data_IF_595589886816
#
_entry.id   IF_595589886816
#
_cell.length_a   1.000
_cell.length_b   1.000
_cell.length_c   1.000
_cell.angle_alpha   90.00
_cell.angle_beta   90.00
_cell.angle_gamma   90.00
#
_symmetry.space_group_name_H-M   'P 1'
#
loop_
_entity.id
_entity.type
_entity.pdbx_description
1 polymer ?
#
# COMPACT_ATOMS: atom_id res chain seq x y z
N UNK A 1 -30.51 -29.94 2.57
CA UNK A 1 -30.38 -30.74 1.43
C UNK A 1 -30.74 -32.26 2.41
N UNK A 2 -32.06 -33.00 2.06
CA UNK A 2 -32.19 -34.08 2.34
C UNK A 2 -31.69 -35.16 1.54
N UNK A 3 -30.81 -35.80 0.99
CA UNK A 3 -30.62 -36.33 -0.46
C UNK A 3 -30.76 -37.86 0.29
N UNK A 4 -30.77 -38.10 1.43
CA UNK A 4 -30.77 -39.25 2.07
C UNK A 4 -31.42 -39.60 3.14
N UNK A 5 -31.78 -41.05 3.35
CA UNK A 5 -32.49 -40.80 4.83
C UNK A 5 -32.21 -41.34 5.86
N UNK A 6 -30.83 -41.27 5.83
CA UNK A 6 -29.70 -41.62 7.15
C UNK A 6 -29.36 -39.86 7.92
N UNK A 7 -29.59 -39.79 8.62
CA UNK A 7 -29.24 -38.68 9.60
C UNK A 7 -27.77 -38.33 9.64
N UNK A 8 -27.44 -39.20 9.79
CA UNK A 8 -25.53 -38.93 10.23
C UNK A 8 -25.00 -38.49 8.90
N UNK A 9 -25.33 -38.66 7.96
CA UNK A 9 -24.83 -38.17 6.61
C UNK A 9 -25.14 -37.32 6.45
N UNK A 10 -26.68 -36.98 6.17
CA UNK A 10 -27.16 -35.68 5.87
C UNK A 10 -26.25 -34.24 7.21
N UNK A 11 -25.92 -34.98 8.57
CA UNK A 11 -24.85 -33.75 9.46
C UNK A 11 -23.89 -33.45 8.63
N UNK A 12 -23.34 -34.56 8.19
CA UNK A 12 -21.91 -34.70 7.83
C UNK A 12 -21.88 -33.85 6.37
N UNK A 13 -22.38 -34.12 5.68
CA UNK A 13 -22.64 -33.30 3.98
C UNK A 13 -22.93 -31.71 4.55
N UNK A 14 -23.68 -31.62 5.67
CA UNK A 14 -24.48 -30.25 5.73
C UNK A 14 -22.96 -29.62 6.74
N UNK A 15 -22.26 -30.01 7.44
CA UNK A 15 -20.97 -29.86 7.75
C UNK A 15 -20.07 -29.47 7.09
N UNK A 16 -19.87 -30.16 5.65
CA UNK A 16 -18.92 -30.32 4.81
C UNK A 16 -19.20 -29.20 4.26
N UNK A 17 -20.91 -28.54 3.43
CA UNK A 17 -21.31 -27.26 3.04
C UNK A 17 -21.01 -26.42 4.09
N UNK A 18 -21.23 -25.92 5.08
CA UNK A 18 -20.76 -24.95 6.39
C UNK A 18 -19.65 -24.79 6.72
N UNK A 19 -18.82 -25.76 6.81
CA UNK A 19 -17.36 -25.54 6.31
C UNK A 19 -16.63 -24.99 4.69
N UNK A 20 -17.34 -25.20 4.00
CA UNK A 20 -16.94 -24.81 2.19
C UNK A 20 -16.95 -23.25 1.83
N UNK A 21 -18.53 -22.67 2.89
CA UNK A 21 -19.22 -21.81 2.73
C UNK A 21 -18.63 -20.62 3.56
N UNK A 22 -17.61 -21.00 4.45
CA UNK A 22 -17.20 -19.99 6.04
C UNK A 22 -15.92 -20.34 5.17
N UNK A 23 -15.32 -21.17 4.76
CA UNK A 23 -13.90 -20.68 4.00
C UNK A 23 -14.46 -19.91 2.47
N UNK A 24 -15.19 -19.92 1.69
CA UNK A 24 -15.47 -18.75 0.69
C UNK A 24 -15.47 -17.30 1.49
N UNK A 25 -16.06 -17.15 2.21
CA UNK A 25 -16.37 -16.38 2.77
C UNK A 25 -15.12 -15.49 3.28
N UNK A 26 -14.37 -16.31 3.78
CA UNK A 26 -13.17 -15.86 4.33
C UNK A 26 -11.82 -15.08 3.24
N UNK A 27 -12.06 -15.94 2.19
CA UNK A 27 -11.59 -15.99 0.75
C UNK A 27 -11.85 -14.64 0.48
N UNK A 28 -13.05 -14.31 0.54
CA UNK A 28 -13.72 -13.14 -0.74
C UNK A 28 -13.32 -12.09 0.56
N UNK A 29 -12.99 -12.14 2.17
CA UNK A 29 -12.76 -11.06 2.25
C UNK A 29 -11.33 -10.68 2.55
N UNK A 30 -10.43 -11.76 2.70
CA UNK A 30 -9.04 -11.40 2.21
C UNK A 30 -9.16 -10.74 0.89
N UNK A 31 -9.38 -11.28 -0.14
CA UNK A 31 -9.53 -10.33 -1.49
C UNK A 31 -9.52 -9.36 -1.71
N UNK A 32 -11.06 -9.41 -0.87
CA UNK A 32 -11.75 -7.74 -0.83
C UNK A 32 -10.41 -6.46 -0.11
N UNK A 33 -9.75 -7.21 0.83
CA UNK A 33 -8.70 -6.44 1.68
C UNK A 33 -7.45 -5.96 0.96
N UNK A 34 -6.96 -7.14 0.45
CA UNK A 34 -6.02 -7.16 -0.78
C UNK A 34 -5.88 -5.78 -1.85
N UNK A 35 -7.62 -6.12 -2.39
CA UNK A 35 -7.66 -5.36 -3.48
C UNK A 35 -7.89 -3.68 -2.98
N UNK A 36 -8.67 -3.64 -1.84
CA UNK A 36 -8.30 -2.20 -1.20
C UNK A 36 -7.35 -1.82 -1.26
N UNK A 37 -6.22 -2.58 -0.51
CA UNK A 37 -4.69 -2.60 -0.17
C UNK A 37 -4.30 -2.02 -1.53
N UNK A 38 -4.35 -2.48 -2.76
CA UNK A 38 -4.00 -2.28 -3.78
C UNK A 38 -4.58 -1.11 -4.33
N UNK A 39 -5.76 -0.61 -4.15
CA UNK A 39 -6.59 0.81 -4.60
C UNK A 39 -5.95 1.41 -4.03
N UNK A 40 -5.66 1.89 -2.92
CA UNK A 40 -5.27 2.90 -1.52
C UNK A 40 -4.01 3.38 -2.35
N UNK A 41 -3.08 2.32 -2.94
CA UNK A 41 -1.61 2.66 -3.37
C UNK A 41 -1.77 3.18 -4.94
N UNK A 42 -2.94 2.61 -5.52
CA UNK A 42 -2.68 3.25 -7.08
C UNK A 42 -4.53 3.64 -7.17
N UNK A 43 -5.10 4.71 -7.15
CA UNK A 43 -6.15 5.02 -7.48
C UNK A 43 -6.92 4.98 -9.18
N UNK A 44 -7.50 3.33 -9.05
CA UNK A 44 -8.17 3.08 -10.44
C UNK A 44 -8.45 3.91 -11.66
N UNK A 45 -9.30 5.03 -11.18
CA UNK A 45 -9.88 6.08 -11.83
C UNK A 45 -8.89 7.20 -12.44
N UNK A 46 -7.87 7.68 -12.03
CA UNK A 46 -7.06 8.61 -12.79
C UNK A 46 -5.46 8.62 -12.18
N UNK A 47 -4.62 7.59 -12.76
CA UNK A 47 -3.75 7.83 -13.04
C UNK A 47 -3.02 8.83 -14.44
N UNK A 48 -2.75 9.91 -13.53
CA UNK A 48 -2.67 11.23 -14.40
C UNK A 48 -0.84 11.06 -14.69
N UNK A 49 -0.63 12.36 -15.79
CA UNK A 49 0.95 12.47 -15.42
C UNK A 49 1.34 12.90 -14.22
N UNK A 50 0.78 13.76 -13.32
CA UNK A 50 0.91 14.30 -12.25
C UNK A 50 1.48 12.72 -11.39
N UNK A 51 0.91 12.05 -11.04
CA UNK A 51 0.83 10.89 -10.31
C UNK A 51 2.03 10.03 -10.47
N UNK A 52 3.18 10.08 -11.27
CA UNK A 52 4.35 9.54 -11.42
C UNK A 52 5.29 9.36 -10.59
N UNK A 53 5.58 8.45 -10.22
CA UNK A 53 6.88 8.16 -9.11
C UNK A 53 7.94 8.31 -9.80
N UNK A 54 8.59 7.62 -10.67
CA UNK A 54 9.78 8.13 -11.76
C UNK A 54 9.63 8.27 -13.09
N UNK A 55 10.43 9.38 -13.23
CA UNK A 55 10.33 9.43 -14.89
C UNK A 55 11.39 8.87 -15.63
N UNK A 56 11.91 7.92 -16.02
CA UNK A 56 13.29 7.06 -17.22
C UNK A 56 13.54 7.83 -18.26
N UNK A 57 14.63 8.46 -18.50
CA UNK A 57 14.94 9.05 -19.45
C UNK A 57 15.60 8.50 -20.20
N UNK A 58 16.03 7.93 -21.40
CA UNK A 58 17.10 6.97 -22.05
C UNK A 58 17.78 7.95 -22.72
N UNK A 59 17.36 8.94 -23.67
CA UNK A 59 18.16 10.26 -24.06
C UNK A 59 18.72 11.37 -23.30
N UNK A 60 18.39 10.98 -22.13
CA UNK A 60 19.33 12.45 -21.11
C UNK A 60 20.19 11.27 -20.23
N UNK A 61 20.11 9.66 -20.10
CA UNK A 61 20.74 8.74 -19.39
C UNK A 61 20.42 8.82 -17.83
N UNK A 62 18.79 9.63 -17.60
CA UNK A 62 18.76 10.26 -15.97
C UNK A 62 17.29 9.29 -15.73
N UNK A 63 17.54 8.94 -14.37
CA UNK A 63 16.41 8.74 -13.89
C UNK A 63 15.74 9.97 -12.61
N UNK A 64 14.71 10.22 -13.13
CA UNK A 64 14.31 11.37 -12.20
C UNK A 64 12.97 10.72 -11.01
N UNK A 65 13.03 10.69 -9.50
CA UNK A 65 11.88 10.39 -8.85
C UNK A 65 11.47 11.51 -8.04
N UNK A 66 9.91 12.30 -8.59
CA UNK A 66 9.01 12.86 -8.64
C UNK A 66 8.47 12.87 -6.66
N UNK A 67 9.18 11.94 -5.75
CA UNK A 67 8.69 12.07 -4.42
C UNK A 67 9.47 13.10 -3.76
N UNK A 68 10.83 12.58 -3.88
CA UNK A 68 11.62 13.53 -3.01
C UNK A 68 12.70 14.27 -4.61
N UNK A 69 11.96 14.41 -5.41
CA UNK A 69 12.31 15.41 -6.55
C UNK A 69 13.75 15.34 -6.60
N UNK A 70 14.50 14.21 -6.73
CA UNK A 70 15.98 14.18 -7.22
C UNK A 70 16.38 13.70 -8.43
N UNK A 71 17.24 13.79 -8.58
CA UNK A 71 17.78 13.12 -9.93
C UNK A 71 18.97 11.98 -10.16
N UNK A 72 19.26 11.39 -11.09
CA UNK A 72 20.11 10.87 -11.21
C UNK A 72 20.51 9.93 -12.46
N UNK A 73 21.68 10.31 -12.79
CA UNK A 73 22.25 10.44 -13.86
C UNK A 73 22.94 8.57 -13.58
N UNK A 74 23.24 7.54 -14.93
CA UNK A 74 23.63 6.32 -14.82
C UNK A 74 22.53 5.78 -15.13
N UNK A 75 21.31 5.85 -16.24
CA UNK A 75 19.92 4.98 -16.63
C UNK A 75 20.69 3.23 -16.62
N UNK A 76 21.36 2.77 -17.19
CA UNK A 76 21.74 1.52 -17.12
C UNK A 76 21.69 0.51 -15.90
N UNK A 77 22.46 1.78 -15.25
CA UNK A 77 23.36 1.16 -13.76
C UNK A 77 22.00 0.97 -12.84
N UNK A 78 20.87 1.81 -12.99
CA UNK A 78 19.73 1.91 -12.01
C UNK A 78 18.85 0.74 -12.79
N UNK A 79 18.75 0.38 -13.89
CA UNK A 79 17.93 -0.68 -14.57
C UNK A 79 18.77 -1.82 -13.57
N UNK A 80 19.76 -1.94 -13.58
CA UNK A 80 20.78 -2.97 -13.34
C UNK A 80 20.46 -3.64 -11.70
N UNK A 81 19.48 -2.40 -11.09
CA UNK A 81 19.76 -2.55 -9.92
C UNK A 81 21.08 -2.14 -8.89
N UNK A 82 22.18 -1.65 -9.56
CA UNK A 82 23.23 -1.02 -8.83
C UNK A 82 23.10 0.03 -7.67
N UNK A 83 23.72 0.51 -7.62
CA UNK A 83 24.51 1.58 -6.87
C UNK A 83 23.29 2.68 -7.30
N UNK A 84 23.79 3.40 -8.13
CA UNK A 84 22.60 4.35 -8.85
C UNK A 84 21.10 4.05 -8.17
N UNK A 85 20.30 3.01 -8.35
CA UNK A 85 19.23 3.14 -7.63
C UNK A 85 19.27 2.91 -6.26
N UNK A 86 20.53 2.63 -5.22
CA UNK A 86 20.02 2.07 -3.82
C UNK A 86 20.35 4.03 -3.27
N UNK A 87 21.04 5.05 -4.00
CA UNK A 87 21.07 6.30 -3.66
C UNK A 87 20.00 6.85 -4.26
N UNK A 88 18.61 6.20 -4.87
CA UNK A 88 16.93 7.04 -5.12
C UNK A 88 16.40 6.54 -4.09
N UNK A 89 16.59 5.14 -3.17
CA UNK A 89 15.75 4.39 -2.26
C UNK A 89 15.98 5.22 -0.97
N UNK A 90 17.67 5.23 -0.81
CA UNK A 90 17.92 6.11 0.42
C UNK A 90 17.41 7.11 0.58
N UNK A 91 17.42 8.06 -0.59
CA UNK A 91 17.01 9.42 -0.54
C UNK A 91 15.15 10.17 -0.35
N UNK A 92 14.35 8.65 -0.94
CA UNK A 92 13.75 8.88 -0.85
C UNK A 92 12.88 7.98 0.87
N UNK A 93 13.91 6.80 1.37
CA UNK A 93 13.72 6.96 2.80
C UNK A 93 13.46 7.90 3.85
N UNK A 94 14.73 9.08 3.66
CA UNK A 94 14.84 10.08 4.23
C UNK A 94 14.06 11.05 3.58
N UNK A 95 13.31 11.41 2.74
CA UNK A 95 12.26 12.18 2.50
C UNK A 95 10.96 11.49 3.33
N UNK A 96 10.52 10.47 3.21
CA UNK A 96 9.44 9.58 4.38
C UNK A 96 9.71 9.51 5.34
N UNK A 97 10.82 9.80 5.96
CA UNK A 97 11.38 9.81 7.53
C UNK A 97 10.77 11.31 7.74
N UNK A 98 11.27 12.46 7.42
CA UNK A 98 11.14 13.53 7.27
C UNK A 98 9.66 14.15 7.24
N UNK A 99 8.77 13.64 6.00
CA UNK A 99 7.24 13.98 6.63
C UNK A 99 6.64 12.88 7.62
N UNK A 100 6.97 11.73 7.92
CA UNK A 100 6.59 11.73 9.32
C UNK A 100 6.58 12.10 10.40
N UNK A 101 7.99 12.75 10.99
CA UNK A 101 8.20 13.03 11.71
C UNK A 101 7.76 14.90 11.90
N UNK A 102 7.50 15.87 10.75
CA UNK A 102 6.68 16.94 10.84
C UNK A 102 4.98 16.24 10.95
N UNK A 103 4.83 15.55 10.57
CA UNK A 103 2.97 14.88 10.79
C UNK A 103 2.79 14.96 12.37
N UNK A 104 4.10 14.30 13.16
CA UNK A 104 3.83 13.74 13.95
C UNK A 104 4.55 15.12 15.07
N UNK A 105 5.03 16.11 15.30
CA UNK A 105 5.40 17.20 15.32
C UNK A 105 3.83 18.18 15.43
N UNK A 106 3.16 18.04 14.46
CA UNK A 106 1.72 18.75 13.84
C UNK A 106 0.81 18.26 14.90
N UNK A 107 0.85 16.53 15.01
CA UNK A 107 -0.11 16.17 16.11
C UNK A 107 0.08 17.16 17.55
N UNK A 108 1.36 16.48 18.07
CA UNK A 108 1.43 17.36 18.74
C UNK A 108 1.29 19.03 19.47
N UNK A 109 1.53 19.92 18.29
CA UNK A 109 1.23 21.19 18.52
C UNK A 109 -0.15 21.34 18.10
N UNK A 110 -0.92 20.44 17.79
CA UNK A 110 -2.57 20.39 18.05
C UNK A 110 -2.80 19.78 19.17
N UNK A 111 -2.24 18.92 20.30
CA UNK A 111 -2.65 18.52 21.39
C UNK A 111 -2.32 19.80 22.82
N UNK A 112 -1.25 20.47 22.23
CA UNK A 112 -0.67 21.57 22.97
C UNK A 112 -1.44 22.71 22.74
N UNK A 113 -2.24 23.22 21.43
CA UNK A 113 -3.21 24.05 21.41
C UNK A 113 -4.61 23.61 21.78
N UNK A 114 -5.02 22.73 22.08
CA UNK A 114 -6.04 22.44 22.34
C UNK A 114 -5.93 22.30 24.48
N UNK A 115 -5.02 21.66 24.87
CA UNK A 115 -4.28 21.77 25.92
C UNK A 115 -4.40 23.17 26.86
N UNK A 116 -4.04 24.10 25.69
CA UNK A 116 -3.76 25.55 25.78
C UNK A 116 -5.27 25.85 26.07
N UNK A 117 -6.22 26.31 25.24
CA UNK A 117 -7.73 26.35 25.09
C UNK A 117 -8.31 25.87 26.36
N UNK A 118 -8.10 24.53 26.82
CA UNK A 118 -8.83 24.09 27.92
C UNK A 118 -8.25 25.05 29.11
N UNK A 119 -7.79 25.15 29.72
CA UNK A 119 -6.58 26.15 30.48
C UNK A 119 -7.00 27.55 30.39
N UNK A 120 -7.64 27.68 29.47
CA UNK A 120 -8.17 29.02 29.26
C UNK A 120 -9.92 29.15 29.79
#
# INVERSE_FOLDING_TARGET
MQDSRSQSRNRDDAWKLIRSRVALQRREAREEAAAQLRNSVLSKHKITRGDKIRTYNYNQDRVTDHRAGIDVHNLPDVIAGGESLDKIVDEVRDWLVSGDIEAMMADEEAANAEAKKAQK
#
